data_IF_244518138887
#
_entry.id   IF_244518138887
#
_cell.length_a   1.000
_cell.length_b   1.000
_cell.length_c   1.000
_cell.angle_alpha   90.00
_cell.angle_beta   90.00
_cell.angle_gamma   90.00
#
_symmetry.space_group_name_H-M   'P 1'
#
loop_
_entity.id
_entity.type
_entity.pdbx_description
1 polymer ?
#
# COMPACT_ATOMS: atom_id res chain seq x y z
N UNK A 1 1.67 8.40 -19.80
CA UNK A 1 3.02 8.88 -18.54
C UNK A 1 3.94 7.76 -18.98
N UNK A 2 4.83 7.98 -19.20
CA UNK A 2 5.86 6.29 -18.71
C UNK A 2 5.91 6.14 -16.85
N UNK A 3 6.43 5.12 -17.21
CA UNK A 3 6.83 3.88 -15.87
C UNK A 3 8.00 5.42 -15.17
N UNK A 4 9.20 5.55 -16.11
CA UNK A 4 10.20 6.73 -15.38
C UNK A 4 9.70 7.70 -14.72
N UNK A 5 8.75 8.62 -15.06
CA UNK A 5 8.27 9.41 -14.98
C UNK A 5 7.70 9.75 -13.61
N UNK A 6 6.64 8.33 -13.39
CA UNK A 6 6.22 8.49 -11.96
C UNK A 6 6.96 7.59 -10.80
N UNK A 7 8.48 6.93 -11.59
CA UNK A 7 9.71 6.16 -10.20
C UNK A 7 10.19 7.75 -10.06
N UNK A 8 10.78 8.77 -11.05
CA UNK A 8 11.43 10.31 -10.52
C UNK A 8 10.40 11.13 -10.00
N UNK A 9 9.74 11.28 -9.95
CA UNK A 9 8.34 12.13 -9.23
C UNK A 9 8.07 11.59 -7.76
N UNK A 10 8.25 9.80 -7.67
CA UNK A 10 7.54 9.22 -6.34
C UNK A 10 9.02 9.42 -5.36
N UNK A 11 10.12 9.23 -6.25
CA UNK A 11 12.01 9.28 -5.30
C UNK A 11 11.93 11.09 -5.23
N UNK A 12 11.26 12.01 -6.29
CA UNK A 12 11.40 13.51 -5.46
C UNK A 12 11.15 13.55 -4.26
N UNK A 13 9.58 13.05 -4.36
CA UNK A 13 8.74 13.42 -3.23
C UNK A 13 9.39 12.63 -2.01
N UNK A 14 9.95 11.61 -2.09
CA UNK A 14 10.75 11.54 -0.85
C UNK A 14 12.03 12.17 -0.41
N UNK A 15 12.64 12.37 -1.57
CA UNK A 15 14.13 13.57 -1.30
C UNK A 15 13.44 14.78 -0.91
N UNK A 16 12.17 15.21 -1.01
CA UNK A 16 11.65 16.71 -0.49
C UNK A 16 11.01 16.26 0.71
N UNK A 17 11.08 15.09 1.14
CA UNK A 17 10.55 14.42 2.47
C UNK A 17 8.93 14.65 2.76
N UNK A 18 8.24 14.82 1.55
CA UNK A 18 6.89 15.19 1.15
C UNK A 18 5.86 14.01 1.68
N UNK A 19 6.56 12.60 1.82
CA UNK A 19 6.62 11.55 1.74
C UNK A 19 7.91 10.66 2.26
N UNK A 20 7.11 9.31 3.50
CA UNK A 20 8.06 8.37 4.01
C UNK A 20 7.52 7.31 3.31
N UNK A 21 8.82 6.39 3.33
CA UNK A 21 8.35 5.08 2.77
C UNK A 21 8.39 3.95 3.57
N UNK A 22 7.40 3.10 3.97
CA UNK A 22 7.50 2.33 4.99
C UNK A 22 7.65 1.18 4.60
N UNK A 23 8.65 -0.20 5.08
CA UNK A 23 7.89 -1.23 4.85
C UNK A 23 6.98 -2.05 5.12
N UNK A 24 5.92 -2.84 4.68
CA UNK A 24 4.76 -3.31 5.26
C UNK A 24 5.05 -4.87 4.50
N UNK A 25 5.06 -5.82 5.23
CA UNK A 25 4.97 -7.04 4.40
C UNK A 25 3.54 -7.09 4.22
N UNK A 26 3.46 -8.09 2.69
CA UNK A 26 2.68 -8.40 1.90
C UNK A 26 1.26 -9.03 2.77
N UNK A 27 1.47 -9.64 3.23
CA UNK A 27 0.07 -10.11 4.38
C UNK A 27 -0.50 -9.24 5.20
N UNK A 28 0.47 -7.98 6.03
CA UNK A 28 -0.18 -6.94 6.64
C UNK A 28 -0.07 -5.53 5.53
N UNK A 29 -0.11 -6.11 4.79
CA UNK A 29 -0.75 -4.63 3.52
C UNK A 29 -2.34 -4.47 3.58
N UNK A 30 -3.21 -3.53 4.16
CA UNK A 30 -4.32 -3.85 4.72
C UNK A 30 -4.85 -2.96 3.17
N UNK A 31 -3.72 -1.85 2.66
CA UNK A 31 -4.63 -1.41 0.99
C UNK A 31 -5.34 -2.67 0.66
N UNK A 32 -4.83 -4.15 0.34
CA UNK A 32 -5.16 -4.77 -0.06
C UNK A 32 -6.75 -5.33 -0.17
N UNK A 33 -7.39 -5.39 0.76
CA UNK A 33 -8.42 -5.06 0.93
C UNK A 33 -9.79 -4.18 0.25
N UNK A 34 -9.01 -3.45 -0.10
CA UNK A 34 -9.46 -2.69 -1.39
C UNK A 34 -9.53 -2.59 -2.60
N UNK A 35 -7.74 -3.34 -3.09
CA UNK A 35 -7.36 -3.15 -4.17
C UNK A 35 -7.62 -4.45 -4.63
N UNK A 36 -7.73 -5.56 -3.91
CA UNK A 36 -7.58 -7.25 -4.77
C UNK A 36 -8.70 -8.04 -4.48
N UNK A 37 -9.21 -8.73 -4.94
CA UNK A 37 -10.08 -10.07 -4.67
C UNK A 37 -9.31 -10.70 -3.94
N UNK A 38 -9.78 -10.88 -2.45
CA UNK A 38 -9.27 -11.62 -1.18
C UNK A 38 -10.57 -12.82 -1.32
N UNK A 39 -9.62 -13.69 -0.67
CA UNK A 39 -10.44 -15.00 -0.39
C UNK A 39 -10.95 -14.33 1.58
N UNK A 40 -12.15 -15.40 1.23
CA UNK A 40 -13.38 -14.57 2.55
C UNK A 40 -12.43 -14.65 3.99
N UNK A 41 -11.39 -15.86 4.35
CA UNK A 41 -10.81 -15.58 5.47
C UNK A 41 -9.91 -14.61 5.74
N UNK A 42 -8.76 -14.11 4.44
CA UNK A 42 -7.93 -12.43 4.75
C UNK A 42 -8.46 -11.30 4.65
N UNK A 43 -10.16 -11.34 3.85
CA UNK A 43 -11.11 -10.09 3.93
C UNK A 43 -11.56 -10.16 5.53
N UNK A 44 -11.68 -11.25 6.06
CA UNK A 44 -12.42 -11.06 7.50
C UNK A 44 -11.15 -10.65 8.65
N UNK A 45 -10.06 -11.09 8.43
CA UNK A 45 -8.71 -10.75 8.97
C UNK A 45 -8.48 -9.14 8.72
N UNK A 46 -7.81 -9.04 7.72
CA UNK A 46 -7.99 -7.56 7.08
C UNK A 46 -9.00 -6.12 8.12
N UNK A 47 -10.22 -7.18 7.77
CA UNK A 47 -11.33 -5.99 8.19
C UNK A 47 -11.38 -6.00 9.86
N UNK A 48 -10.89 -7.13 10.57
CA UNK A 48 -10.75 -6.77 12.19
C UNK A 48 -9.68 -5.94 12.32
N UNK A 49 -8.73 -5.92 11.34
CA UNK A 49 -7.23 -4.92 11.73
C UNK A 49 -7.65 -3.62 11.23
N UNK A 50 -8.87 -3.31 10.84
CA UNK A 50 -9.13 -2.32 10.51
C UNK A 50 -10.35 -1.10 11.58
N UNK A 51 -10.59 -2.02 12.38
CA UNK A 51 -11.09 -1.93 14.27
C UNK A 51 -12.18 -1.59 13.96
N UNK A 52 -12.66 -2.86 12.97
CA UNK A 52 -14.10 -3.68 13.12
C UNK A 52 -14.70 -3.92 14.28
#
# INVERSE_FOLDING_TARGET
MSKDTLYHFIRQCVEEKKITLDYVKTEDQLADILTKSLGRQKFMEMRWQMGD
#
